data_IF_546085129314
#
_entry.id   IF_546085129314
#
_cell.length_a   1.000
_cell.length_b   1.000
_cell.length_c   1.000
_cell.angle_alpha   90.00
_cell.angle_beta   90.00
_cell.angle_gamma   90.00
#
_symmetry.space_group_name_H-M   'P 1'
#
loop_
_entity.id
_entity.type
_entity.pdbx_description
1 polymer ?
#
# COMPACT_ATOMS: atom_id res chain seq x y z
N UNK A 1 4.79 -0.07 2.40
CA UNK A 1 4.21 -0.10 1.46
C UNK A 1 3.36 -1.93 2.32
N UNK A 2 1.81 -1.24 1.77
CA UNK A 2 0.69 -2.95 2.45
C UNK A 2 0.39 -3.06 1.47
N UNK A 3 0.43 -4.33 1.60
CA UNK A 3 -0.46 -4.88 0.06
C UNK A 3 -1.88 -5.56 1.07
N UNK A 4 -2.69 -5.55 1.47
CA UNK A 4 -4.06 -5.62 2.19
C UNK A 4 -4.27 -6.56 1.02
N UNK A 5 -4.10 -7.50 1.12
CA UNK A 5 -5.30 -8.50 0.51
C UNK A 5 -6.82 -8.78 0.85
N UNK A 6 -7.17 -8.75 -0.06
CA UNK A 6 -8.83 -9.12 0.47
C UNK A 6 -9.17 -10.44 -0.56
N UNK A 7 -8.79 -11.61 -0.09
CA UNK A 7 -8.81 -12.88 -1.26
C UNK A 7 -10.18 -12.81 -1.29
N UNK A 8 -10.67 -12.29 -2.64
CA UNK A 8 -12.36 -13.03 -3.27
C UNK A 8 -11.96 -14.09 -4.25
N UNK A 9 -12.39 -15.13 -4.13
CA UNK A 9 -12.22 -16.09 -4.57
C UNK A 9 -13.27 -16.28 -5.43
N UNK A 10 -13.06 -16.21 -6.89
CA UNK A 10 -14.06 -16.46 -8.29
C UNK A 10 -14.20 -17.79 -7.97
N UNK A 11 -15.76 -17.99 -7.67
CA UNK A 11 -16.43 -19.08 -7.37
C UNK A 11 -16.24 -20.47 -8.96
N UNK A 12 -15.02 -21.54 -8.52
CA UNK A 12 -15.28 -22.88 -8.58
C UNK A 12 -15.59 -24.04 -7.64
N UNK A 13 -16.77 -24.76 -8.62
CA UNK A 13 -17.49 -25.69 -7.75
C UNK A 13 -16.62 -26.84 -7.02
N UNK A 14 -16.50 -26.87 -5.48
CA UNK A 14 -16.12 -28.19 -4.83
C UNK A 14 -15.50 -27.65 -3.56
N UNK A 15 -16.08 -27.87 -2.16
CA UNK A 15 -15.69 -27.76 -1.00
C UNK A 15 -15.07 -26.17 -0.32
N UNK A 16 -16.12 -26.00 -0.29
CA UNK A 16 -16.13 -24.85 0.77
C UNK A 16 -15.53 -24.71 2.03
N UNK A 17 -14.13 -24.71 2.09
CA UNK A 17 -13.16 -23.93 2.85
C UNK A 17 -13.47 -22.28 2.97
N UNK A 18 -14.15 -22.00 3.98
CA UNK A 18 -13.95 -20.10 4.05
C UNK A 18 -12.98 -20.03 4.16
N UNK A 19 -11.47 -19.75 2.93
CA UNK A 19 -10.44 -19.16 3.05
C UNK A 19 -10.80 -17.69 3.50
N UNK A 20 -10.26 -17.13 4.85
CA UNK A 20 -10.07 -15.79 5.22
C UNK A 20 -10.10 -14.89 4.36
N UNK A 21 -9.92 -13.73 4.27
CA UNK A 21 -9.25 -12.49 3.85
C UNK A 21 -7.63 -12.52 4.57
N UNK A 22 -6.66 -12.88 3.46
CA UNK A 22 -5.43 -12.54 4.35
C UNK A 22 -4.28 -11.30 4.09
N UNK A 23 -3.43 -10.43 5.21
CA UNK A 23 -2.93 -9.75 4.07
C UNK A 23 -1.60 -9.64 4.61
N UNK A 24 -0.87 -8.81 3.98
CA UNK A 24 0.73 -8.97 3.54
C UNK A 24 1.07 -7.52 3.96
N UNK A 25 1.45 -6.87 5.04
CA UNK A 25 2.59 -6.38 5.19
C UNK A 25 4.40 -6.37 4.48
N UNK A 26 4.51 -5.63 3.46
CA UNK A 26 5.57 -5.67 3.06
C UNK A 26 6.72 -4.56 3.58
N UNK A 27 7.72 -4.60 4.40
CA UNK A 27 8.94 -3.81 4.83
C UNK A 27 10.00 -4.20 4.48
N UNK A 28 10.99 -3.36 3.80
CA UNK A 28 12.31 -3.07 3.97
C UNK A 28 12.59 -2.15 3.55
N UNK A 29 14.18 -1.72 3.63
CA UNK A 29 14.60 -0.20 3.41
C UNK A 29 14.57 0.18 2.23
N UNK A 30 14.96 1.69 1.50
CA UNK A 30 14.52 2.19 0.36
C UNK A 30 15.36 1.84 -0.56
N UNK A 31 14.89 1.30 -1.90
CA UNK A 31 15.60 0.47 -2.68
C UNK A 31 15.50 -0.78 -3.06
N UNK A 32 14.70 -1.66 -1.56
CA UNK A 32 14.53 -2.92 -1.29
C UNK A 32 13.69 -3.51 -2.33
N UNK A 33 13.12 -3.15 -3.36
CA UNK A 33 12.13 -3.72 -4.61
C UNK A 33 11.15 -3.84 -4.05
N UNK A 34 10.49 -3.19 -2.79
CA UNK A 34 9.09 -3.61 -2.03
C UNK A 34 7.90 -3.06 -3.51
N UNK A 35 7.66 -1.98 -4.12
CA UNK A 35 7.15 -1.56 -5.36
C UNK A 35 6.65 -2.45 -6.26
N UNK A 36 8.00 -2.79 -6.58
CA UNK A 36 8.49 -4.06 -7.48
C UNK A 36 7.51 -5.66 -6.99
N UNK A 37 7.89 -5.44 -6.00
CA UNK A 37 7.33 -7.06 -5.32
C UNK A 37 5.80 -7.22 -5.35
N UNK A 38 4.96 -5.40 -4.90
CA UNK A 38 3.56 -5.51 -5.00
C UNK A 38 2.98 -5.34 -6.11
N UNK A 39 3.70 -5.48 -7.09
CA UNK A 39 3.53 -5.08 -9.18
C UNK A 39 3.19 -6.40 -9.24
N UNK A 40 4.34 -7.28 -9.11
CA UNK A 40 4.86 -9.00 -9.79
C UNK A 40 3.58 -9.93 -8.54
N UNK A 41 3.00 -9.46 -7.68
CA UNK A 41 2.25 -10.35 -6.92
C UNK A 41 0.65 -10.03 -7.06
N UNK A 42 0.38 -8.81 -7.64
CA UNK A 42 -0.64 -8.45 -7.73
C UNK A 42 -0.33 -8.75 -9.30
N UNK A 43 0.12 -9.01 -10.31
CA UNK A 43 0.10 -9.58 -11.39
C UNK A 43 -0.28 -10.81 -11.20
N UNK A 44 0.33 -11.45 -10.80
CA UNK A 44 0.04 -13.03 -10.16
C UNK A 44 -1.28 -13.45 -9.78
N UNK A 45 -1.85 -12.76 -8.74
CA UNK A 45 -2.87 -13.21 -8.01
C UNK A 45 -3.79 -12.80 -9.23
N UNK A 46 -3.61 -11.71 -9.94
CA UNK A 46 -4.52 -11.52 -11.06
C UNK A 46 -4.78 -13.02 -12.18
N UNK A 47 -3.46 -13.53 -12.34
CA UNK A 47 -3.35 -14.82 -13.53
C UNK A 47 -4.57 -15.79 -12.94
N UNK A 48 -4.08 -15.70 -11.19
CA UNK A 48 -5.64 -16.87 -10.67
C UNK A 48 -6.93 -16.38 -10.79
N UNK A 49 -6.93 -15.87 -10.96
CA UNK A 49 -8.83 -14.88 -10.99
C UNK A 49 -8.91 -14.41 -9.51
N UNK A 50 -8.00 -14.25 -8.67
CA UNK A 50 -8.32 -13.67 -7.62
C UNK A 50 -8.17 -12.18 -7.74
N UNK A 51 -8.53 -11.48 -6.54
CA UNK A 51 -9.15 -9.85 -6.33
C UNK A 51 -8.11 -9.75 -5.17
N UNK A 52 -7.11 -8.73 -5.64
CA UNK A 52 -5.68 -8.24 -4.59
C UNK A 52 -6.39 -6.69 -4.02
N UNK A 53 -6.12 -5.93 -3.40
CA UNK A 53 -5.81 -4.73 -2.76
C UNK A 53 -4.55 -4.16 -2.92
N UNK A 54 -3.93 -3.21 -3.56
CA UNK A 54 -2.85 -2.62 -3.05
C UNK A 54 -2.94 -1.30 -2.12
N UNK A 55 -2.70 -1.30 -0.91
CA UNK A 55 -2.29 -0.32 0.10
C UNK A 55 -1.44 0.88 -0.14
N UNK A 56 -0.84 1.79 -0.54
CA UNK A 56 0.38 2.54 -0.38
C UNK A 56 -0.10 3.33 1.24
N UNK A 57 1.01 2.96 2.08
CA UNK A 57 0.79 3.64 3.34
C UNK A 57 2.51 4.57 3.07
N UNK A 58 3.19 4.89 2.15
CA UNK A 58 4.61 5.33 2.44
C UNK A 58 4.04 6.81 1.62
N UNK A 59 4.26 7.82 2.66
CA UNK A 59 3.99 9.31 2.02
C UNK A 59 5.54 9.67 1.40
N UNK A 60 6.28 8.98 1.23
CA UNK A 60 7.58 9.33 0.12
C UNK A 60 7.39 8.98 -1.01
N UNK A 61 6.28 7.63 -1.35
CA UNK A 61 6.34 6.89 -2.34
C UNK A 61 6.07 7.55 -3.57
N UNK A 62 7.23 7.17 -4.65
CA UNK A 62 7.13 7.80 -6.07
C UNK A 62 5.71 7.10 -6.88
N UNK A 63 5.84 7.22 -8.27
CA UNK A 63 4.72 6.79 -9.11
C UNK A 63 4.47 5.36 -9.14
N UNK A 64 3.58 4.83 -8.91
CA UNK A 64 3.05 3.15 -8.92
C UNK A 64 2.66 3.10 -10.85
N UNK A 65 3.35 2.26 -11.02
CA UNK A 65 2.91 1.64 -12.37
C UNK A 65 1.30 0.95 -12.44
N UNK A 66 1.17 0.55 -11.16
CA UNK A 66 -0.36 -0.44 -11.16
C UNK A 66 -1.12 1.08 -10.03
N UNK A 67 -2.74 -0.02 -10.15
CA UNK A 67 -4.21 0.74 -9.45
C UNK A 67 -3.74 0.50 -8.19
N UNK A 68 -3.17 1.53 -7.36
CA UNK A 68 -3.34 1.66 -5.64
C UNK A 68 -4.98 1.58 -5.13
N UNK A 69 -5.39 0.73 -4.16
CA UNK A 69 -6.71 1.01 -3.68
C UNK A 69 -7.13 2.61 -2.74
N UNK A 70 -5.87 2.28 -1.89
CA UNK A 70 -5.68 3.47 -1.31
C UNK A 70 -4.51 3.81 -0.95
N UNK A 71 -4.18 5.32 -1.16
CA UNK A 71 -2.78 5.89 -0.81
C UNK A 71 -2.68 7.09 0.21
N UNK A 72 -2.12 6.93 1.32
CA UNK A 72 -1.74 8.22 1.96
C UNK A 72 -1.48 9.23 1.72
N UNK A 73 -0.56 9.23 0.66
CA UNK A 73 -1.16 10.50 -0.19
C UNK A 73 -1.81 11.38 -0.59
N UNK A 74 -2.78 10.83 -0.94
CA UNK A 74 -4.37 11.84 -0.53
C UNK A 74 -4.87 12.37 0.44
N UNK A 75 -4.07 12.02 1.28
CA UNK A 75 -4.34 12.90 2.86
C UNK A 75 -2.90 13.61 3.17
N UNK A 76 -1.78 13.30 3.10
CA UNK A 76 -0.68 13.76 2.69
C UNK A 76 0.54 13.25 2.23
N UNK A 77 1.21 14.20 1.79
CA UNK A 77 2.49 13.89 1.13
C UNK A 77 3.86 14.52 1.50
N UNK A 78 4.62 13.87 1.18
CA UNK A 78 5.55 14.04 1.96
C UNK A 78 6.85 15.33 1.55
N UNK A 79 6.30 15.64 -0.34
CA UNK A 79 6.64 17.00 -0.93
C UNK A 79 6.18 18.13 -0.18
N UNK A 80 4.63 17.92 -0.10
CA UNK A 80 3.55 19.11 0.39
C UNK A 80 3.99 19.58 1.60
N UNK A 81 4.73 18.84 2.55
CA UNK A 81 4.83 19.44 3.93
C UNK A 81 5.98 19.80 3.59
N UNK A 82 6.93 18.72 2.87
CA UNK A 82 8.48 19.85 2.64
C UNK A 82 8.34 20.87 2.43
N UNK A 83 7.67 21.05 1.59
CA UNK A 83 7.19 22.37 0.73
C UNK A 83 6.74 23.63 1.94
N UNK A 84 5.46 23.33 2.54
CA UNK A 84 4.70 24.31 3.07
C UNK A 84 5.16 24.45 4.80
N UNK A 85 5.89 23.01 5.22
CA UNK A 85 6.91 23.29 6.74
C UNK A 85 7.90 23.97 6.68
N UNK A 86 8.53 23.70 5.26
CA UNK A 86 9.91 23.95 5.23
C UNK A 86 10.65 22.82 6.24
N UNK A 87 10.49 21.79 5.70
CA UNK A 87 10.89 20.18 6.93
C UNK A 87 12.20 19.92 5.73
N UNK A 88 13.34 19.34 6.11
CA UNK A 88 13.96 18.35 5.53
C UNK A 88 13.26 17.60 5.39
N UNK A 89 13.69 15.93 4.52
CA UNK A 89 13.00 14.83 4.09
C UNK A 89 12.54 14.10 5.40
N UNK A 90 13.75 14.04 6.85
CA UNK A 90 13.45 13.13 7.47
C UNK A 90 12.36 13.82 8.51
N UNK A 91 11.97 15.10 8.68
CA UNK A 91 11.11 16.26 9.10
C UNK A 91 9.69 15.95 8.95
N UNK A 92 9.64 16.33 7.37
CA UNK A 92 8.65 15.73 6.67
C UNK A 92 7.74 14.20 6.99
N UNK A 93 9.05 13.95 6.86
CA UNK A 93 8.35 11.91 7.29
C UNK A 93 8.28 12.03 8.62
N UNK A 94 8.36 12.21 9.36
CA UNK A 94 7.87 12.87 10.53
C UNK A 94 6.46 13.16 10.55
N UNK A 95 6.89 14.38 10.33
CA UNK A 95 5.47 14.96 10.15
C UNK A 95 4.27 14.72 9.70
N UNK A 96 4.50 13.64 8.75
CA UNK A 96 3.45 12.88 7.74
C UNK A 96 2.96 11.87 8.73
N UNK A 97 3.60 11.07 9.66
CA UNK A 97 2.90 10.34 10.53
C UNK A 97 2.65 10.33 11.28
N UNK A 98 2.85 11.98 12.13
CA UNK A 98 1.88 12.34 13.14
C UNK A 98 0.55 13.04 12.61
N UNK A 99 0.61 13.51 11.81
CA UNK A 99 -0.44 13.81 10.66
C UNK A 99 -1.64 12.37 10.79
N UNK A 100 -0.80 11.44 10.12
CA UNK A 100 -1.85 10.33 9.81
C UNK A 100 -2.11 9.46 11.17
N UNK A 101 -1.90 9.88 12.12
CA UNK A 101 -1.79 9.37 13.76
C UNK A 101 -3.69 10.36 14.22
N UNK A 102 -3.28 11.65 14.00
CA UNK A 102 -3.83 12.22 14.58
C UNK A 102 -5.63 12.33 13.37
N UNK A 103 -5.84 11.83 12.10
CA UNK A 103 -6.62 11.80 11.22
C UNK A 103 -6.76 10.14 11.09
N UNK A 104 -6.52 9.08 12.14
CA UNK A 104 -6.58 8.05 11.93
C UNK A 104 -8.61 7.07 12.62
N UNK A 105 -8.82 8.77 13.58
CA UNK A 105 -10.50 8.26 13.87
C UNK A 105 -11.85 8.83 13.54
#
# INVERSE_FOLDING_TARGET
QVCVDALEAARARTRKAAMGRCGQLVIGPAGSGKSTYCELMRNHIETLNRRVHVVNLDPAAEHFRYPVAADIRDLISLEDVMTEMKLGPNGGLIYCMEDLIDNID
#
